data_IF_007028940601
#
_entry.id   IF_007028940601
#
_cell.length_a   1.000
_cell.length_b   1.000
_cell.length_c   1.000
_cell.angle_alpha   90.00
_cell.angle_beta   90.00
_cell.angle_gamma   90.00
#
_symmetry.space_group_name_H-M   'P 1'
#
loop_
_entity.id
_entity.type
_entity.pdbx_description
1 polymer ?
#
# COMPACT_ATOMS: atom_id res chain seq x y z
N UNK A 1 -30.91 -8.08 4.16
CA UNK A 1 -30.45 -6.31 3.28
C UNK A 1 -28.95 -6.26 4.19
N UNK A 2 -28.10 -6.55 3.87
CA UNK A 2 -26.94 -5.73 4.35
C UNK A 2 -26.85 -4.47 3.77
N UNK A 3 -26.76 -3.20 4.81
CA UNK A 3 -26.28 -2.12 4.56
C UNK A 3 -24.87 -1.75 4.02
N UNK A 4 -24.56 -1.49 2.86
CA UNK A 4 -23.22 -0.90 1.96
C UNK A 4 -22.48 -0.01 3.51
N UNK A 5 -21.63 -0.66 3.75
CA UNK A 5 -20.97 0.42 5.15
C UNK A 5 -19.57 1.31 3.78
N UNK A 6 -20.45 2.23 3.91
CA UNK A 6 -19.37 3.23 2.99
C UNK A 6 -18.71 4.32 3.65
N UNK A 7 -17.28 3.69 4.01
CA UNK A 7 -16.05 4.38 4.52
C UNK A 7 -16.45 5.84 4.09
N UNK A 8 -16.38 6.28 5.34
CA UNK A 8 -15.78 8.16 4.49
C UNK A 8 -14.13 7.80 4.85
N UNK A 9 -13.50 8.80 3.92
CA UNK A 9 -12.02 9.01 4.52
C UNK A 9 -11.61 9.50 5.89
N UNK A 10 -12.55 10.02 6.67
CA UNK A 10 -12.68 10.40 8.81
C UNK A 10 -12.83 9.17 9.12
N UNK A 11 -13.64 8.33 8.53
CA UNK A 11 -13.84 6.92 9.14
C UNK A 11 -12.86 6.28 8.70
N UNK A 12 -11.83 5.75 7.71
CA UNK A 12 -10.89 5.37 7.94
C UNK A 12 -9.76 5.50 8.24
N UNK A 13 -9.60 6.90 7.98
CA UNK A 13 -8.63 7.69 9.22
C UNK A 13 -9.11 7.38 10.69
N UNK A 14 -9.72 7.28 11.52
CA UNK A 14 -10.30 7.17 12.67
C UNK A 14 -10.13 5.83 12.92
N UNK A 15 -10.16 4.66 11.91
CA UNK A 15 -9.53 3.31 12.29
C UNK A 15 -8.36 2.70 12.76
N UNK A 16 -8.28 2.46 14.53
CA UNK A 16 -7.50 2.14 15.01
C UNK A 16 -6.63 0.35 14.41
N UNK A 17 -5.38 0.07 14.61
CA UNK A 17 -5.31 -1.06 14.10
C UNK A 17 -5.44 -2.52 14.24
N UNK A 18 -6.30 -2.21 15.86
CA UNK A 18 -7.43 -3.31 16.26
C UNK A 18 -8.78 -3.24 15.56
N UNK A 19 -9.14 -2.07 15.22
CA UNK A 19 -10.06 -2.11 14.46
C UNK A 19 -10.59 -2.62 13.19
N UNK A 20 -9.16 -2.47 12.25
CA UNK A 20 -8.75 -2.70 11.21
C UNK A 20 -8.68 -4.11 11.02
N UNK A 21 -8.05 -5.14 12.49
CA UNK A 21 -8.21 -6.50 12.29
C UNK A 21 -9.16 -7.10 12.68
N UNK A 22 -10.12 -6.33 13.28
CA UNK A 22 -11.71 -6.82 13.81
C UNK A 22 -12.51 -6.81 11.98
N UNK A 23 -11.88 -5.92 11.46
CA UNK A 23 -13.02 -5.86 10.07
C UNK A 23 -12.31 -7.30 9.38
N UNK A 24 -11.05 -7.74 9.72
CA UNK A 24 -10.50 -8.63 8.94
C UNK A 24 -10.97 -10.16 9.61
N UNK A 25 -11.15 -10.16 10.52
CA UNK A 25 -11.89 -11.27 11.31
C UNK A 25 -13.28 -11.20 11.13
N UNK A 26 -13.88 -10.54 11.05
CA UNK A 26 -15.93 -10.77 10.51
C UNK A 26 -15.58 -11.31 8.88
N UNK A 27 -14.74 -11.75 8.08
CA UNK A 27 -14.57 -12.48 7.32
C UNK A 27 -14.18 -11.86 5.74
N UNK A 28 -14.27 -12.53 4.90
CA UNK A 28 -14.15 -12.00 3.42
C UNK A 28 -14.39 -10.49 2.78
N UNK A 29 -16.19 -10.75 3.20
CA UNK A 29 -16.66 -9.23 2.93
C UNK A 29 -16.72 -8.10 3.15
N UNK A 30 -15.90 -8.20 4.66
CA UNK A 30 -15.82 -6.85 5.41
C UNK A 30 -14.37 -6.68 5.04
N UNK A 31 -13.34 -7.43 5.08
CA UNK A 31 -12.04 -6.77 4.08
C UNK A 31 -11.95 -6.80 2.85
N UNK A 32 -13.03 -7.09 1.81
CA UNK A 32 -13.01 -6.75 0.55
C UNK A 32 -13.51 -5.46 0.95
N UNK A 33 -14.85 -4.96 1.43
CA UNK A 33 -15.10 -3.70 1.66
C UNK A 33 -13.89 -2.79 2.28
N UNK A 34 -13.23 -2.87 3.27
CA UNK A 34 -12.08 -2.05 3.97
C UNK A 34 -11.41 -1.99 2.79
N UNK A 35 -10.62 -3.05 2.09
CA UNK A 35 -9.86 -2.77 1.08
C UNK A 35 -10.43 -2.15 -0.15
N UNK A 36 -11.78 -1.94 -0.62
CA UNK A 36 -12.52 -0.72 -1.80
C UNK A 36 -12.39 0.16 -1.05
N UNK A 37 -12.61 0.64 0.25
CA UNK A 37 -12.54 1.72 0.83
C UNK A 37 -11.35 2.30 0.85
N UNK A 38 -9.89 1.86 0.98
CA UNK A 38 -8.73 1.93 0.71
C UNK A 38 -8.30 2.83 -0.09
N UNK A 39 -8.81 1.74 -1.39
CA UNK A 39 -8.87 1.50 -2.86
C UNK A 39 -9.11 3.06 -3.34
N UNK A 40 -10.75 3.58 -3.11
CA UNK A 40 -11.05 4.83 -3.36
C UNK A 40 -10.43 6.01 -3.68
N UNK A 41 -9.34 6.09 -2.28
CA UNK A 41 -8.52 7.49 -1.79
C UNK A 41 -7.06 7.32 -3.02
N UNK A 42 -6.94 5.82 -3.19
CA UNK A 42 -5.71 5.56 -3.86
C UNK A 42 -5.68 6.40 -5.73
N UNK A 43 -4.57 7.07 -5.61
CA UNK A 43 -4.27 7.68 -7.20
C UNK A 43 -2.99 7.10 -7.72
N UNK A 44 -3.23 6.12 -8.45
CA UNK A 44 -2.90 5.21 -8.88
C UNK A 44 -1.53 6.42 -10.14
N UNK A 45 -0.43 6.15 -10.47
CA UNK A 45 0.47 6.75 -11.05
C UNK A 45 -0.32 6.50 -13.09
N UNK A 46 -0.13 7.10 -13.86
CA UNK A 46 -0.61 6.85 -15.25
C UNK A 46 0.40 5.67 -15.79
N UNK A 47 0.13 4.62 -16.37
CA UNK A 47 0.64 3.38 -16.28
C UNK A 47 0.87 2.40 -15.12
N UNK A 48 0.24 2.05 -14.33
CA UNK A 48 0.32 1.53 -12.87
C UNK A 48 -0.75 0.46 -13.15
N UNK A 49 -0.16 -0.49 -12.39
CA UNK A 49 -1.89 -1.04 -11.46
C UNK A 49 -2.07 -1.24 -10.25
N UNK A 50 -3.11 -1.65 -9.65
CA UNK A 50 -3.22 -2.20 -8.23
C UNK A 50 -3.67 -3.75 -7.99
N UNK A 51 -3.18 -4.63 -7.47
CA UNK A 51 -3.57 -5.62 -6.80
C UNK A 51 -3.72 -5.88 -5.44
N UNK A 52 -5.10 -6.29 -5.02
CA UNK A 52 -5.60 -6.38 -3.36
C UNK A 52 -5.43 -8.07 -3.07
N UNK A 53 -5.17 -8.01 -2.07
CA UNK A 53 -5.33 -9.28 -1.30
C UNK A 53 -6.57 -9.32 -0.58
N UNK A 54 -7.38 -10.22 -1.07
CA UNK A 54 -8.90 -10.53 0.00
C UNK A 54 -8.52 -11.97 0.53
N UNK A 55 -7.69 -12.62 -0.12
CA UNK A 55 -7.50 -14.16 1.08
C UNK A 55 -6.64 -14.13 1.84
N UNK A 56 -5.07 -14.94 0.85
CA UNK A 56 -4.15 -14.96 1.61
C UNK A 56 -2.79 -15.29 0.22
N UNK A 57 -3.21 -14.25 -0.92
CA UNK A 57 -2.66 -14.04 -2.13
C UNK A 57 -0.81 -13.87 -1.95
N UNK A 58 -1.21 -12.84 -0.87
CA UNK A 58 0.38 -11.97 -0.48
C UNK A 58 0.64 -12.44 1.09
N UNK A 59 0.25 -13.37 1.27
CA UNK A 59 0.72 -13.92 2.59
C UNK A 59 -0.57 -14.12 4.19
N UNK A 60 -1.48 -13.21 3.82
CA UNK A 60 -2.60 -13.01 4.65
C UNK A 60 -2.01 -12.36 5.98
N UNK A 61 -1.41 -11.42 5.66
CA UNK A 61 -0.64 -10.42 7.27
C UNK A 61 -1.32 -9.13 7.72
N UNK A 62 -1.54 -8.88 6.36
CA UNK A 62 -2.26 -7.59 7.10
C UNK A 62 -3.54 -6.90 7.08
N UNK A 63 -4.76 -6.61 7.61
CA UNK A 63 -5.96 -5.99 7.03
C UNK A 63 -6.38 -5.79 5.56
N UNK A 64 -5.83 -5.02 5.26
CA UNK A 64 -5.33 -4.57 4.02
C UNK A 64 -3.70 -4.51 3.35
N UNK A 65 -3.98 -5.57 2.18
CA UNK A 65 -2.97 -5.62 1.65
C UNK A 65 -2.82 -5.12 0.21
N UNK A 66 -1.60 -4.31 -0.55
CA UNK A 66 -2.04 -3.71 -1.78
C UNK A 66 -0.34 -3.86 -2.19
N UNK A 67 -0.79 -4.51 -3.78
CA UNK A 67 0.37 -4.13 -4.71
C UNK A 67 0.33 -3.31 -5.86
N UNK A 68 1.11 -2.15 -5.66
CA UNK A 68 1.57 -0.98 -6.44
C UNK A 68 2.62 -1.45 -7.46
N UNK A 69 2.21 -2.10 -9.09
CA UNK A 69 3.02 -1.92 -9.79
C UNK A 69 3.31 -1.07 -11.22
N UNK A 70 4.36 -0.53 -11.65
CA UNK A 70 4.06 -0.42 -13.52
C UNK A 70 3.41 -1.27 -14.24
N UNK A 71 2.62 -1.25 -15.18
CA UNK A 71 2.23 -2.23 -16.21
C UNK A 71 2.78 -2.94 -16.83
N UNK A 72 3.96 -2.54 -17.57
CA UNK A 72 5.39 -3.07 -18.33
C UNK A 72 6.03 -4.29 -17.41
N UNK A 73 6.78 -5.02 -18.08
CA UNK A 73 7.21 -5.79 -17.28
C UNK A 73 8.29 -5.42 -16.29
N UNK A 74 8.16 -5.10 -15.49
CA UNK A 74 9.09 -4.94 -14.51
C UNK A 74 9.11 -5.74 -12.71
N UNK A 75 10.16 -5.72 -12.18
CA UNK A 75 10.08 -6.27 -10.82
C UNK A 75 9.96 -5.66 -9.92
N UNK A 76 9.67 -4.04 -10.24
CA UNK A 76 8.86 -2.90 -9.49
C UNK A 76 7.51 -3.43 -8.62
N UNK A 77 7.87 -3.86 -7.37
CA UNK A 77 5.85 -3.72 -6.28
C UNK A 77 6.40 -2.91 -5.56
N UNK A 78 5.28 -2.32 -5.20
CA UNK A 78 4.97 -1.27 -4.37
C UNK A 78 4.31 -2.15 -3.12
N UNK A 79 4.71 -2.35 -2.08
CA UNK A 79 3.25 -3.08 -0.81
C UNK A 79 2.93 -1.74 0.04
N UNK A 80 1.58 -1.69 -0.18
CA UNK A 80 0.39 -0.95 0.68
C UNK A 80 0.32 -1.71 1.65
N UNK A 81 0.49 -1.51 3.21
CA UNK A 81 0.16 -2.32 3.78
C UNK A 81 -0.93 -1.44 5.14
N UNK A 82 -1.89 -1.60 5.86
CA UNK A 82 -2.39 -1.00 6.62
C UNK A 82 -1.43 -1.70 8.24
N UNK A 83 -1.90 -0.61 8.58
CA UNK A 83 -1.57 -1.34 10.39
C UNK A 83 -2.29 -2.29 10.77
N UNK A 84 -2.07 -3.17 11.83
CA UNK A 84 -2.68 -4.14 12.17
C UNK A 84 -1.30 -4.63 13.11
N UNK A 85 -1.85 -5.98 13.87
CA UNK A 85 -1.24 -7.00 14.86
C UNK A 85 0.30 -7.09 14.37
N UNK A 86 0.53 -6.90 13.41
CA UNK A 86 2.32 -7.10 12.91
C UNK A 86 2.36 -5.50 12.89
N UNK A 87 1.94 -4.74 12.64
CA UNK A 87 2.48 -3.15 12.91
C UNK A 87 1.49 -2.09 12.77
N UNK A 88 1.92 -1.22 13.60
CA UNK A 88 0.92 -0.12 14.23
C UNK A 88 1.01 0.63 13.01
N UNK A 89 1.67 0.81 12.14
CA UNK A 89 1.63 1.94 10.89
C UNK A 89 1.13 1.51 9.56
N UNK A 90 0.67 2.63 8.88
CA UNK A 90 0.12 2.60 7.59
C UNK A 90 1.45 2.57 6.94
N UNK A 91 1.76 1.97 6.02
CA UNK A 91 3.04 1.84 4.78
C UNK A 91 3.02 1.32 3.69
N UNK A 92 3.90 2.27 2.68
CA UNK A 92 4.46 2.02 1.40
C UNK A 92 5.82 1.48 1.45
N UNK A 93 6.16 0.33 0.76
CA UNK A 93 7.35 -0.21 0.89
C UNK A 93 7.55 -0.70 -0.60
N UNK A 94 8.99 -0.42 -0.83
CA UNK A 94 9.66 -1.60 -2.02
C UNK A 94 10.66 -2.67 -1.94
N UNK A 95 9.91 -3.76 -1.81
CA UNK A 95 11.21 -4.97 -1.63
C UNK A 95 12.10 -4.84 -2.92
N UNK A 96 13.19 -5.24 -2.24
CA UNK A 96 14.32 -5.52 -3.75
C UNK A 96 15.49 -6.63 -3.05
N UNK A 97 16.27 -6.71 -3.84
CA UNK A 97 17.05 -7.93 -3.97
C UNK A 97 16.30 -9.43 -3.81
N UNK A 98 15.23 -9.92 -4.30
CA UNK A 98 14.96 -10.59 -4.41
C UNK A 98 13.59 -10.92 -2.86
N UNK A 99 13.30 -9.63 -2.50
CA UNK A 99 13.06 -9.41 -1.25
C UNK A 99 13.45 -9.61 0.15
N UNK A 100 14.51 -9.49 0.62
CA UNK A 100 15.44 -10.20 1.48
C UNK A 100 15.78 -8.54 1.80
N UNK A 101 16.13 -7.60 1.18
CA UNK A 101 15.86 -5.88 1.49
C UNK A 101 14.41 -4.89 1.33
N UNK A 102 14.05 -4.01 2.06
CA UNK A 102 13.06 -3.28 1.80
C UNK A 102 13.40 -1.91 2.34
N UNK A 103 12.94 -1.10 1.53
CA UNK A 103 13.04 0.29 0.97
C UNK A 103 11.80 0.99 1.72
N UNK A 104 11.77 1.59 2.84
CA UNK A 104 10.36 2.35 3.39
C UNK A 104 10.51 3.84 2.72
N UNK A 105 9.00 4.25 1.84
CA UNK A 105 8.80 5.29 1.24
C UNK A 105 8.07 6.09 1.87
N UNK A 106 7.06 4.99 2.52
CA UNK A 106 6.01 5.41 3.54
C UNK A 106 5.58 4.90 5.03
N UNK A 107 5.76 6.13 6.00
CA UNK A 107 5.10 5.50 7.34
C UNK A 107 4.35 6.22 7.61
N UNK A 108 2.60 5.95 8.77
CA UNK A 108 2.04 6.99 8.51
C UNK A 108 1.12 6.41 10.31
N UNK A 109 0.67 7.31 11.07
CA UNK A 109 0.12 6.40 11.90
C UNK A 109 -1.76 6.29 11.69
N UNK A 110 -1.75 6.75 10.71
CA UNK A 110 -3.51 6.92 9.97
C UNK A 110 -3.47 6.68 8.89
N UNK A 111 -4.50 6.11 8.02
CA UNK A 111 -4.39 6.43 6.71
C UNK A 111 -4.58 7.26 5.81
N UNK A 112 -3.17 8.09 5.27
CA UNK A 112 -3.07 9.53 4.64
C UNK A 112 -2.78 9.19 3.56
N UNK A 113 -4.47 9.07 2.69
CA UNK A 113 -3.89 9.30 0.80
C UNK A 113 -3.54 10.65 0.54
N UNK A 114 -3.21 11.91 1.06
CA UNK A 114 -2.79 12.75 0.31
C UNK A 114 -1.14 12.56 0.50
N UNK A 115 -0.77 12.26 1.56
CA UNK A 115 0.72 11.49 1.45
C UNK A 115 1.15 10.68 0.82
N UNK A 116 0.49 9.20 1.00
CA UNK A 116 0.55 8.15 0.37
C UNK A 116 0.51 8.58 -1.27
N UNK A 117 -0.68 9.13 -2.06
CA UNK A 117 -0.68 9.61 -3.18
C UNK A 117 0.98 10.54 -3.44
N UNK A 118 1.08 10.87 -3.05
CA UNK A 118 2.53 12.18 -3.37
C UNK A 118 3.41 11.16 -2.84
N UNK A 119 3.73 10.18 -2.00
CA UNK A 119 5.08 8.99 -2.46
C UNK A 119 4.83 8.71 -3.80
N UNK A 120 3.66 7.71 -4.44
CA UNK A 120 3.30 7.02 -5.39
C UNK A 120 3.90 8.10 -6.68
N UNK A 121 3.41 9.28 -6.50
CA UNK A 121 3.55 9.93 -7.52
C UNK A 121 5.38 10.19 -7.70
N UNK A 122 5.84 10.73 -6.56
CA UNK A 122 7.33 10.64 -6.64
C UNK A 122 7.70 9.60 -7.34
N UNK A 123 7.72 7.98 -6.45
CA UNK A 123 8.18 6.75 -7.36
C UNK A 123 7.87 6.51 -8.65
N UNK A 124 6.90 7.06 -9.27
CA UNK A 124 6.50 7.26 -10.59
C UNK A 124 7.15 8.21 -11.33
N UNK A 125 7.58 9.04 -10.70
CA UNK A 125 9.18 10.19 -11.58
C UNK A 125 9.97 9.37 -11.52
N UNK A 126 10.72 8.72 -10.57
CA UNK A 126 12.05 8.26 -10.34
C UNK A 126 12.07 7.01 -11.63
N UNK A 127 10.84 6.52 -11.06
CA UNK A 127 10.66 4.94 -12.49
C UNK A 127 11.02 5.62 -13.54
N UNK A 128 10.24 6.68 -14.39
CA UNK A 128 9.87 7.64 -15.44
C UNK A 128 11.48 8.65 -16.36
N UNK A 129 12.14 8.28 -14.63
CA UNK A 129 13.46 8.61 -15.10
C UNK A 129 14.55 7.64 -15.38
N UNK A 130 13.89 6.45 -15.56
CA UNK A 130 15.24 5.51 -15.32
C UNK A 130 15.30 4.33 -14.91
N UNK A 131 14.99 4.81 -13.56
CA UNK A 131 15.25 3.56 -12.58
C UNK A 131 14.19 2.52 -12.52
N UNK A 132 14.36 1.58 -13.25
CA UNK A 132 13.71 0.21 -14.38
C UNK A 132 13.60 -1.09 -12.84
N UNK A 133 14.56 -0.72 -12.30
CA UNK A 133 14.69 -1.95 -11.79
C UNK A 133 14.74 -1.84 -9.82
N UNK A 134 13.94 -2.69 -9.25
CA UNK A 134 13.49 -2.51 -7.66
C UNK A 134 15.17 -1.86 -7.29
N UNK A 135 16.61 -2.63 -7.35
CA UNK A 135 17.19 -2.09 -6.16
C UNK A 135 18.01 -1.07 -6.89
N UNK A 136 17.97 -0.48 -7.79
CA UNK A 136 18.38 0.72 -8.50
C UNK A 136 17.65 1.90 -8.47
N UNK A 137 16.06 1.43 -8.41
CA UNK A 137 14.69 2.47 -7.59
C UNK A 137 15.10 2.88 -6.21
N UNK A 138 15.06 1.16 -5.18
CA UNK A 138 15.49 1.66 -3.94
C UNK A 138 16.45 2.91 -3.59
N UNK A 139 17.98 2.45 -4.17
CA UNK A 139 19.18 3.09 -4.01
C UNK A 139 18.95 4.68 -4.40
N UNK A 140 18.06 4.75 -5.69
CA UNK A 140 17.60 6.04 -5.98
C UNK A 140 16.69 6.99 -5.07
N UNK A 141 15.65 6.13 -4.73
CA UNK A 141 14.35 6.62 -3.72
C UNK A 141 15.57 7.08 -2.21
N UNK A 142 16.52 6.07 -1.60
CA UNK A 142 17.06 6.78 -0.16
C UNK A 142 18.35 7.84 -0.62
N UNK A 143 18.94 8.08 -1.95
CA UNK A 143 19.69 8.79 -2.58
C UNK A 143 18.93 10.06 -2.00
N UNK A 144 17.71 10.72 -2.91
CA UNK A 144 16.52 11.49 -2.91
C UNK A 144 15.82 12.03 -1.48
N UNK A 145 16.43 11.03 -0.57
CA UNK A 145 15.35 11.24 1.21
C UNK A 145 14.43 10.79 0.86
N UNK A 146 13.63 10.07 -0.51
CA UNK A 146 12.48 9.68 0.14
C UNK A 146 12.04 8.61 0.66
N UNK A 147 13.34 7.44 0.74
CA UNK A 147 13.42 6.30 1.18
C UNK A 147 14.24 6.00 2.42
N UNK A 148 13.70 5.71 3.67
CA UNK A 148 14.70 4.83 4.84
C UNK A 148 14.83 3.34 3.93
#
# INVERSE_FOLDING_TARGET
MTKHENFSLVALQGLSPIELEQYWERGTDYRQRLSSAVLQYLNLPSGWLIDVEYGREFGGVHPVSLRVSPTDVSDIVLNVCSAGEENEFWTISLPFDGGESRAWVCITEYFDPTIMNSVLARVSEYYKAGFQQASELAKALHMGGIAV
#
